data_IF_764808756493
#
_entry.id   IF_764808756493
#
_cell.length_a   1.000
_cell.length_b   1.000
_cell.length_c   1.000
_cell.angle_alpha   90.00
_cell.angle_beta   90.00
_cell.angle_gamma   90.00
#
_symmetry.space_group_name_H-M   'P 1'
#
loop_
_entity.id
_entity.type
_entity.pdbx_description
1 polymer ?
#
# COMPACT_ATOMS: atom_id res chain seq x y z
N UNK A 1 24.01 -68.97 -11.86
CA UNK A 1 24.51 -67.88 -12.23
C UNK A 1 24.37 -67.57 -13.27
N UNK A 2 23.32 -66.69 -13.95
CA UNK A 2 23.08 -65.90 -15.46
C UNK A 2 24.13 -64.69 -15.36
N UNK A 3 24.76 -64.81 -16.43
CA UNK A 3 25.45 -63.73 -17.23
C UNK A 3 24.61 -62.31 -17.29
N UNK A 4 24.84 -61.31 -16.99
CA UNK A 4 24.05 -60.42 -17.21
C UNK A 4 24.80 -59.79 -19.01
N UNK A 5 24.36 -59.97 -19.71
CA UNK A 5 24.76 -59.53 -21.38
C UNK A 5 24.30 -57.76 -21.56
N UNK A 6 25.70 -57.94 -21.92
CA UNK A 6 26.30 -56.43 -22.61
C UNK A 6 25.08 -55.55 -23.22
N UNK A 7 24.03 -55.72 -23.24
CA UNK A 7 23.12 -54.83 -23.85
C UNK A 7 22.56 -53.87 -23.37
N UNK A 8 22.63 -54.09 -21.76
CA UNK A 8 22.36 -53.09 -20.86
C UNK A 8 23.16 -52.62 -20.57
N UNK A 9 24.62 -52.50 -20.83
CA UNK A 9 25.70 -51.15 -20.33
C UNK A 9 25.62 -49.87 -21.86
N UNK A 10 24.99 -50.51 -22.98
CA UNK A 10 24.90 -49.54 -24.17
C UNK A 10 23.59 -48.46 -24.18
N UNK A 11 22.59 -49.01 -23.60
CA UNK A 11 21.56 -48.67 -23.19
C UNK A 11 21.39 -47.20 -22.45
N UNK A 12 22.66 -47.83 -21.16
CA UNK A 12 22.79 -46.66 -20.22
C UNK A 12 23.56 -45.77 -20.46
N UNK A 13 24.66 -45.62 -21.47
CA UNK A 13 25.38 -45.03 -22.30
C UNK A 13 25.21 -44.11 -23.33
N UNK A 14 23.61 -44.42 -23.76
CA UNK A 14 22.82 -43.62 -24.85
C UNK A 14 22.37 -42.76 -24.30
N UNK A 15 21.88 -42.80 -22.74
CA UNK A 15 21.13 -41.99 -22.14
C UNK A 15 21.51 -40.51 -21.56
N UNK A 16 23.13 -41.16 -21.47
CA UNK A 16 24.31 -40.16 -20.89
C UNK A 16 25.17 -39.22 -22.22
N UNK A 17 24.30 -38.90 -22.99
CA UNK A 17 24.64 -38.01 -24.47
C UNK A 17 24.11 -37.07 -24.92
N UNK A 18 24.60 -35.47 -24.34
CA UNK A 18 23.79 -34.49 -25.21
C UNK A 18 22.30 -34.05 -24.66
N UNK A 19 21.28 -35.25 -24.37
CA UNK A 19 19.89 -34.81 -24.36
C UNK A 19 19.42 -34.32 -22.96
N UNK A 20 20.12 -35.06 -21.99
CA UNK A 20 19.70 -34.93 -20.74
C UNK A 20 20.42 -33.77 -20.25
N UNK A 21 21.77 -33.10 -20.53
CA UNK A 21 22.09 -32.01 -20.08
C UNK A 21 21.76 -30.77 -20.32
N UNK A 22 20.93 -31.27 -21.77
CA UNK A 22 20.12 -30.25 -22.47
C UNK A 22 18.61 -29.86 -21.90
N UNK A 23 18.41 -30.67 -21.43
CA UNK A 23 17.24 -30.72 -20.85
C UNK A 23 17.03 -30.31 -19.31
N UNK A 24 17.92 -30.71 -18.71
CA UNK A 24 18.30 -30.41 -17.64
C UNK A 24 18.75 -29.05 -17.46
N UNK A 25 19.72 -28.42 -18.52
CA UNK A 25 20.25 -27.15 -18.37
C UNK A 25 18.84 -26.11 -19.03
N UNK A 26 17.90 -26.93 -19.62
CA UNK A 26 16.74 -25.65 -19.39
C UNK A 26 15.85 -25.44 -18.49
N UNK A 27 15.83 -26.88 -17.82
CA UNK A 27 14.85 -26.98 -16.60
C UNK A 27 15.45 -26.05 -16.04
N UNK A 28 16.98 -26.01 -15.71
CA UNK A 28 17.58 -25.39 -14.73
C UNK A 28 17.47 -24.07 -15.29
N UNK A 29 16.85 -23.22 -15.93
CA UNK A 29 17.07 -21.65 -16.31
C UNK A 29 15.50 -21.11 -15.87
N UNK A 30 14.64 -22.11 -15.70
CA UNK A 30 13.24 -21.61 -15.08
C UNK A 30 13.20 -21.48 -14.05
N UNK A 31 12.96 -20.28 -13.31
CA UNK A 31 12.67 -20.36 -11.80
C UNK A 31 13.03 -20.72 -10.76
N UNK A 32 14.11 -20.41 -10.32
CA UNK A 32 15.37 -20.29 -8.99
C UNK A 32 14.77 -19.04 -8.65
N UNK A 33 14.35 -19.01 -7.56
CA UNK A 33 13.46 -18.01 -6.63
C UNK A 33 15.06 -17.52 -6.00
N UNK A 34 15.64 -16.32 -5.54
CA UNK A 34 16.18 -15.73 -4.94
C UNK A 34 15.59 -15.66 -3.47
N UNK A 35 16.28 -16.56 -2.12
CA UNK A 35 15.96 -15.65 -1.07
C UNK A 35 16.56 -14.60 -0.77
N UNK A 36 15.80 -13.87 -0.21
CA UNK A 36 15.91 -12.65 0.60
C UNK A 36 15.79 -12.22 2.49
N UNK A 37 15.36 -13.08 2.97
CA UNK A 37 15.03 -13.46 4.95
C UNK A 37 13.30 -12.36 4.61
N UNK A 38 13.57 -12.30 6.02
CA UNK A 38 12.25 -11.73 6.69
C UNK A 38 12.51 -9.77 5.91
N UNK A 39 11.73 -9.99 5.35
CA UNK A 39 12.05 -8.32 4.50
C UNK A 39 10.19 -7.86 5.05
N UNK A 40 9.99 -6.50 4.82
CA UNK A 40 8.77 -5.54 4.88
C UNK A 40 8.83 -5.59 3.42
N UNK A 41 8.60 -6.40 2.44
CA UNK A 41 8.41 -5.46 0.77
C UNK A 41 7.07 -6.30 0.73
N UNK A 42 6.26 -5.92 0.41
CA UNK A 42 4.81 -5.76 -0.48
C UNK A 42 3.99 -5.10 -1.60
N UNK A 43 3.17 -5.71 -2.14
CA UNK A 43 3.26 -4.53 -3.07
C UNK A 43 1.75 -5.28 -3.84
N UNK A 44 1.35 -4.07 -4.11
CA UNK A 44 1.19 -2.72 -4.09
C UNK A 44 1.22 -2.31 -2.54
N UNK A 45 2.16 -0.80 -2.24
CA UNK A 45 2.20 -0.57 -0.79
C UNK A 45 1.79 0.54 -0.88
N UNK A 46 0.71 1.02 0.04
CA UNK A 46 -0.09 2.03 -0.50
C UNK A 46 0.66 3.61 0.29
N UNK A 47 0.59 4.56 -0.46
CA UNK A 47 0.94 5.82 0.67
C UNK A 47 -0.38 6.66 1.08
N UNK A 48 -0.81 6.39 2.56
CA UNK A 48 -1.49 6.92 3.61
C UNK A 48 -1.53 8.31 3.64
N UNK A 49 -2.12 8.61 3.45
CA UNK A 49 -2.72 10.34 4.22
C UNK A 49 -3.39 10.39 5.19
N UNK A 50 -2.88 10.48 6.33
CA UNK A 50 -3.38 10.29 7.88
C UNK A 50 -3.25 11.33 8.61
N UNK A 51 -4.72 12.68 8.40
CA UNK A 51 -4.81 13.59 9.17
C UNK A 51 -5.67 13.16 10.28
N UNK A 52 -5.72 14.63 10.59
CA UNK A 52 -5.93 14.65 12.86
C UNK A 52 -5.96 16.22 13.22
N UNK A 53 -7.32 16.32 13.76
CA UNK A 53 -6.95 17.95 14.59
C UNK A 53 -6.25 17.26 15.84
N UNK A 54 -5.77 18.48 16.75
CA UNK A 54 -5.38 17.92 18.08
C UNK A 54 -6.60 18.71 18.82
N UNK A 55 -6.70 18.68 20.11
CA UNK A 55 -7.35 19.14 21.13
C UNK A 55 -8.10 20.45 20.81
N UNK A 56 -6.73 21.40 20.10
CA UNK A 56 -6.99 22.65 19.63
C UNK A 56 -7.54 23.15 18.70
N UNK A 57 -8.05 22.23 17.93
CA UNK A 57 -8.46 22.19 16.64
C UNK A 57 -7.30 22.23 15.53
N UNK A 58 -5.90 22.17 15.96
CA UNK A 58 -5.11 22.47 14.91
C UNK A 58 -4.48 21.21 14.00
N UNK A 59 -4.66 21.17 12.77
CA UNK A 59 -4.78 20.21 12.20
C UNK A 59 -3.10 19.74 11.97
N UNK A 60 -3.27 18.55 12.04
CA UNK A 60 -1.66 17.61 11.71
C UNK A 60 -1.74 16.90 10.93
N UNK A 61 -0.51 15.94 9.80
CA UNK A 61 -0.86 15.23 8.90
C UNK A 61 0.34 14.41 9.28
N UNK A 62 0.75 13.26 8.81
CA UNK A 62 1.33 12.06 8.43
C UNK A 62 0.99 10.90 6.94
N UNK A 63 2.37 10.59 6.49
CA UNK A 63 2.48 9.22 5.46
C UNK A 63 2.41 8.04 6.42
N UNK A 64 1.70 7.22 6.26
CA UNK A 64 1.75 5.93 6.35
C UNK A 64 1.92 5.12 4.89
N UNK A 65 2.74 3.78 5.17
CA UNK A 65 2.14 3.05 4.40
C UNK A 65 1.93 1.51 4.78
N UNK A 66 2.33 1.17 5.74
CA UNK A 66 1.70 -0.37 6.59
C UNK A 66 0.04 -0.21 7.07
N UNK A 67 -0.65 0.16 5.89
CA UNK A 67 -1.80 -0.38 6.76
C UNK A 67 -3.10 -0.78 4.94
N UNK A 68 -4.08 -0.99 4.81
CA UNK A 68 -5.12 -1.55 4.52
C UNK A 68 -6.72 -1.52 4.77
N UNK A 69 -7.65 -2.35 4.25
CA UNK A 69 -8.62 -2.71 4.29
C UNK A 69 -8.57 -3.86 5.44
N UNK A 70 -9.41 -4.43 6.74
CA UNK A 70 -9.19 -4.96 7.10
C UNK A 70 -10.96 -5.63 6.63
N UNK A 71 -11.94 -5.35 6.84
CA UNK A 71 -13.40 -5.41 6.61
C UNK A 71 -13.80 -4.60 5.59
N UNK A 72 -15.20 -4.42 5.19
CA UNK A 72 -15.56 -3.88 4.50
C UNK A 72 -15.47 -2.57 4.44
N UNK A 73 -15.78 -2.09 5.91
CA UNK A 73 -16.17 -0.89 6.72
C UNK A 73 -14.96 -0.13 7.73
N UNK A 74 -13.64 -1.31 7.33
CA UNK A 74 -12.86 -1.29 8.62
C UNK A 74 -11.39 -0.98 8.06
N UNK A 75 -10.19 -0.06 8.37
CA UNK A 75 -9.29 0.66 7.88
C UNK A 75 -8.12 0.19 9.29
N UNK A 76 -7.49 -0.64 8.79
CA UNK A 76 -6.02 -0.76 10.01
C UNK A 76 -4.74 -0.19 9.23
N UNK A 77 -4.52 0.53 10.13
CA UNK A 77 -3.07 1.20 9.90
C UNK A 77 -1.96 0.80 11.37
N UNK A 78 -0.39 0.62 11.04
CA UNK A 78 0.38 0.97 11.44
C UNK A 78 0.70 1.70 12.30
N UNK A 79 0.80 2.80 13.42
CA UNK A 79 0.96 4.07 13.60
C UNK A 79 1.69 4.48 15.21
N UNK A 80 2.89 4.31 14.95
CA UNK A 80 3.39 4.71 16.44
C UNK A 80 3.00 5.76 17.19
N UNK A 81 2.80 5.15 18.45
CA UNK A 81 2.36 5.79 19.21
C UNK A 81 3.44 7.67 19.77
N UNK A 82 4.14 7.83 19.55
CA UNK A 82 4.92 8.90 19.49
C UNK A 82 4.73 9.72 18.10
N UNK A 83 4.55 9.27 17.08
CA UNK A 83 3.63 10.54 16.16
C UNK A 83 2.59 11.25 16.96
N UNK A 84 3.13 12.79 16.21
CA UNK A 84 1.88 13.67 16.58
C UNK A 84 0.32 13.46 15.91
N UNK A 85 0.11 12.96 14.87
CA UNK A 85 -0.74 12.50 14.58
C UNK A 85 -1.46 11.62 14.95
N UNK A 86 -0.71 10.30 15.75
CA UNK A 86 -1.27 9.49 16.56
C UNK A 86 -1.68 9.87 18.08
N UNK A 87 -0.94 11.01 18.40
CA UNK A 87 -1.62 11.50 20.07
C UNK A 87 -2.68 12.11 19.54
N UNK A 88 -3.02 12.96 18.59
CA UNK A 88 -4.12 13.68 17.75
C UNK A 88 -5.64 12.62 17.51
N UNK A 89 -4.78 11.56 17.19
CA UNK A 89 -6.51 10.50 17.13
C UNK A 89 -6.53 9.61 18.24
N UNK A 90 -5.61 9.57 19.22
CA UNK A 90 -6.32 8.89 20.31
C UNK A 90 -6.88 10.45 21.47
N UNK A 91 -6.53 11.76 20.78
CA UNK A 91 -7.69 12.64 21.75
C UNK A 91 -8.65 12.82 21.16
N UNK A 92 -8.64 13.19 19.94
CA UNK A 92 -10.10 13.55 19.41
C UNK A 92 -10.84 12.27 18.66
N UNK A 93 -10.37 11.47 18.50
CA UNK A 93 -11.15 9.59 18.30
C UNK A 93 -11.82 9.84 16.95
N UNK A 94 -11.01 10.75 16.06
CA UNK A 94 -11.46 10.67 14.36
C UNK A 94 -10.18 10.95 13.34
N UNK A 95 -10.31 10.57 12.71
CA UNK A 95 -8.78 10.65 11.55
C UNK A 95 -9.31 11.06 10.68
N UNK A 96 -8.56 11.10 9.08
CA UNK A 96 -8.93 11.16 7.71
C UNK A 96 -7.88 10.51 7.18
N UNK A 97 -7.80 9.74 5.68
CA UNK A 97 -7.00 8.99 5.15
C UNK A 97 -7.35 9.53 3.96
N UNK A 98 -6.38 9.86 3.53
CA UNK A 98 -6.64 10.18 1.78
C UNK A 98 -5.79 9.83 1.10
N UNK A 99 -5.63 9.67 -0.34
CA UNK A 99 -4.79 8.57 -1.35
C UNK A 99 -3.57 10.05 -1.82
N UNK A 100 -2.49 9.40 -1.11
CA UNK A 100 -1.42 10.03 -1.87
C UNK A 100 -1.60 10.19 -3.59
N UNK A 101 -1.41 10.84 -4.21
CA UNK A 101 -0.96 10.84 -5.61
C UNK A 101 -0.28 11.80 -6.24
N UNK A 102 -0.10 11.55 -8.12
CA UNK A 102 1.50 11.84 -8.16
C UNK A 102 1.43 13.57 -8.68
N UNK A 103 0.05 13.89 -8.47
CA UNK A 103 0.55 15.24 -8.48
C UNK A 103 0.98 16.44 -7.32
N UNK A 104 0.53 15.35 -6.02
CA UNK A 104 1.13 15.87 -4.84
C UNK A 104 2.56 14.98 -4.11
N UNK A 105 2.70 14.77 -4.89
CA UNK A 105 3.90 13.53 -4.46
C UNK A 105 4.56 14.21 -3.24
N UNK A 106 5.49 15.22 -3.97
CA UNK A 106 6.41 16.02 -2.55
C UNK A 106 5.84 16.79 -1.35
N UNK A 107 4.47 16.67 -1.14
CA UNK A 107 3.98 17.31 -0.37
C UNK A 107 3.28 16.47 0.66
N UNK A 108 3.01 14.66 -0.16
CA UNK A 108 2.70 13.98 0.74
C UNK A 108 3.76 13.42 1.44
N UNK A 109 5.16 13.25 1.05
CA UNK A 109 6.70 12.64 1.09
C UNK A 109 6.79 13.47 2.33
N UNK A 110 7.23 15.18 2.02
CA UNK A 110 7.60 16.00 2.98
C UNK A 110 6.43 15.95 4.63
N UNK A 111 5.39 15.36 4.45
CA UNK A 111 4.65 15.13 5.18
C UNK A 111 4.81 13.53 6.08
N UNK A 112 5.61 12.76 5.70
CA UNK A 112 6.09 11.93 6.13
C UNK A 112 7.57 11.74 6.95
N UNK A 113 8.60 12.62 6.21
CA UNK A 113 10.02 13.07 6.46
C UNK A 113 10.18 14.16 7.55
N UNK A 114 8.79 14.81 8.00
CA UNK A 114 9.00 16.07 8.84
C UNK A 114 8.29 15.60 10.44
N UNK A 115 8.37 15.36 11.79
CA UNK A 115 7.92 15.23 12.69
C UNK A 115 7.03 16.58 12.91
N UNK A 116 5.70 16.47 13.26
CA UNK A 116 4.78 17.47 13.83
C UNK A 116 5.03 17.14 15.35
N UNK A 117 5.58 17.00 15.88
CA UNK A 117 6.09 16.99 17.14
C UNK A 117 7.42 18.14 17.27
N UNK A 118 8.22 18.28 16.06
CA UNK A 118 9.45 19.08 16.32
C UNK A 118 8.83 20.54 15.01
N UNK A 119 7.42 19.84 14.31
CA UNK A 119 7.56 21.23 13.29
C UNK A 119 5.98 21.28 13.31
N UNK A 120 5.38 22.27 14.40
CA UNK A 120 3.66 22.68 14.13
C UNK A 120 3.29 22.75 13.61
N UNK A 121 4.21 23.86 12.56
CA UNK A 121 3.35 24.01 10.94
C UNK A 121 3.01 22.97 10.20
N UNK A 122 3.67 21.83 10.32
CA UNK A 122 4.28 21.27 9.50
C UNK A 122 2.97 20.58 8.40
N UNK A 123 1.66 20.74 8.43
CA UNK A 123 0.76 20.72 7.61
C UNK A 123 0.90 22.08 6.54
N UNK A 124 0.38 23.23 7.03
CA UNK A 124 0.76 24.50 6.01
C UNK A 124 1.67 24.62 5.27
N UNK A 125 3.49 23.64 5.78
CA UNK A 125 4.34 23.83 5.34
C UNK A 125 4.36 22.93 4.36
N UNK A 126 3.44 22.09 4.25
CA UNK A 126 3.56 20.79 2.96
C UNK A 126 2.20 20.81 1.76
N UNK A 127 2.06 22.35 2.09
CA UNK A 127 1.55 22.74 1.18
C UNK A 127 -0.38 22.99 1.13
N UNK A 128 -0.66 21.99 2.42
CA UNK A 128 -2.08 21.71 2.65
C UNK A 128 -2.83 22.83 3.36
N UNK A 129 -4.23 23.14 2.74
CA UNK A 129 -5.26 23.07 3.56
C UNK A 129 -5.94 22.41 3.76
N UNK A 130 -7.10 22.34 5.10
CA UNK A 130 -8.07 22.11 5.46
C UNK A 130 -9.11 22.85 5.31
N UNK A 131 -9.73 21.02 5.25
CA UNK A 131 -11.55 21.87 5.30
C UNK A 131 -12.18 20.90 6.05
N UNK A 132 -12.88 21.03 7.43
CA UNK A 132 -13.65 20.52 8.20
C UNK A 132 -14.36 19.16 7.55
N UNK A 133 -14.11 17.84 7.98
CA UNK A 133 -15.03 17.18 7.87
C UNK A 133 -16.83 17.54 8.58
N UNK A 134 -17.71 17.11 7.61
CA UNK A 134 -18.85 16.99 7.93
C UNK A 134 -19.53 15.41 8.90
N UNK A 135 -18.64 14.56 8.65
CA UNK A 135 -19.27 13.21 9.15
C UNK A 135 -18.66 13.32 10.42
N UNK A 136 -17.23 13.90 10.32
CA UNK A 136 -16.25 13.18 11.93
C UNK A 136 -15.62 14.90 12.20
N UNK A 137 -14.50 14.24 13.73
CA UNK A 137 -13.95 15.33 13.83
C UNK A 137 -12.51 15.34 13.65
N UNK A 138 -12.05 15.74 12.25
CA UNK A 138 -11.29 15.50 11.76
C UNK A 138 -10.87 16.50 9.99
N UNK A 139 -9.74 16.71 9.97
CA UNK A 139 -9.16 17.48 8.59
C UNK A 139 -9.79 16.79 7.44
N UNK A 140 -10.18 17.68 6.48
CA UNK A 140 -10.06 16.76 5.37
C UNK A 140 -8.79 17.78 4.66
N UNK A 141 -8.14 17.08 3.43
CA UNK A 141 -6.78 18.01 3.19
C UNK A 141 -7.60 18.27 1.46
N UNK A 142 -7.20 19.38 0.94
CA UNK A 142 -8.27 19.90 0.18
C UNK A 142 -7.68 19.76 -1.10
N UNK A 143 -6.15 19.91 -1.44
CA UNK A 143 -5.25 19.02 -2.36
C UNK A 143 -5.63 17.74 -2.72
N UNK A 144 -5.86 16.72 -2.12
CA UNK A 144 -6.01 15.14 -2.02
C UNK A 144 -7.63 14.57 -2.58
N UNK A 145 -7.44 14.24 -3.54
CA UNK A 145 -9.14 14.67 -4.21
C UNK A 145 -9.68 13.13 -3.63
N UNK A 146 -9.31 12.45 -2.89
CA UNK A 146 -9.99 11.17 -2.41
C UNK A 146 -9.68 11.52 -0.64
N UNK A 147 -10.59 11.14 0.44
CA UNK A 147 -10.53 11.02 1.52
C UNK A 147 -11.42 9.91 1.99
N UNK A 148 -10.94 8.97 2.85
CA UNK A 148 -11.93 8.38 3.86
C UNK A 148 -12.04 9.01 5.03
N UNK A 149 -12.92 8.95 5.56
CA UNK A 149 -13.70 9.62 7.21
C UNK A 149 -13.87 9.01 7.84
N UNK A 150 -12.60 9.18 8.97
CA UNK A 150 -13.04 7.43 10.07
C UNK A 150 -13.38 8.10 11.85
N UNK A 151 -13.38 7.03 12.07
CA UNK A 151 -13.63 6.81 13.77
C UNK A 151 -12.67 5.77 14.17
N UNK A 152 -11.93 6.41 15.40
CA UNK A 152 -10.91 5.23 16.11
C UNK A 152 -11.64 4.27 16.75
N UNK A 153 -11.78 3.24 16.20
CA UNK A 153 -12.22 1.86 17.08
C UNK A 153 -11.27 1.22 18.52
N UNK A 154 -10.36 0.78 17.45
CA UNK A 154 -8.91 0.68 18.66
C UNK A 154 -7.80 1.13 18.24
N UNK A 155 -6.99 0.99 19.28
CA UNK A 155 -5.44 1.44 19.16
C UNK A 155 -4.73 0.49 20.27
N UNK A 156 -3.51 -0.11 19.84
CA UNK A 156 -2.80 -1.34 20.48
C UNK A 156 -1.55 -0.77 20.95
N UNK A 157 -1.05 0.22 21.65
CA UNK A 157 0.55 0.76 21.84
C UNK A 157 1.49 -0.22 21.42
N UNK A 158 1.61 -1.50 21.80
CA UNK A 158 2.52 -2.51 21.70
C UNK A 158 2.68 -3.01 20.83
N UNK A 159 1.29 -3.13 19.39
CA UNK A 159 1.78 -3.57 18.51
C UNK A 159 1.83 -2.28 17.73
N UNK A 160 1.46 -1.06 17.56
CA UNK A 160 1.06 0.08 17.21
C UNK A 160 -0.10 -0.43 16.46
N UNK A 161 -0.75 -0.98 16.29
CA UNK A 161 -2.09 -1.24 15.22
C UNK A 161 -3.34 -0.43 15.76
N UNK A 162 -3.91 0.39 14.51
CA UNK A 162 -4.95 1.19 15.09
C UNK A 162 -6.01 0.70 13.87
N UNK A 163 -6.88 -0.11 14.43
CA UNK A 163 -8.37 0.23 13.38
C UNK A 163 -9.26 1.50 13.60
N UNK A 164 -9.61 2.00 12.73
CA UNK A 164 -10.57 2.89 12.40
C UNK A 164 -11.71 2.27 11.75
N UNK A 165 -13.38 2.71 11.76
CA UNK A 165 -14.20 2.49 11.34
C UNK A 165 -14.13 3.10 9.94
N UNK A 166 -14.59 3.48 8.93
CA UNK A 166 -14.48 4.47 7.96
C UNK A 166 -16.20 4.75 7.56
N UNK A 167 -16.62 5.80 8.11
CA UNK A 167 -17.96 6.53 8.41
C UNK A 167 -18.57 7.23 6.65
N UNK A 168 -17.60 7.67 6.23
CA UNK A 168 -17.63 8.13 4.70
C UNK A 168 -16.71 8.05 3.86
N UNK A 169 -16.82 8.44 2.75
CA UNK A 169 -15.68 8.67 1.43
C UNK A 169 -15.73 9.64 0.80
N UNK A 170 -15.49 10.78 0.33
CA UNK A 170 -15.44 11.93 -0.02
C UNK A 170 -14.71 11.71 -1.46
N UNK A 171 -14.76 12.11 -2.58
CA UNK A 171 -14.40 12.12 -3.87
C UNK A 171 -14.80 13.49 -4.58
N UNK A 172 -13.65 14.12 -4.67
CA UNK A 172 -14.27 15.53 -5.66
C UNK A 172 -14.98 14.91 -7.39
N UNK A 173 -15.58 15.79 -8.16
CA UNK A 173 -16.11 15.03 -9.05
C UNK A 173 -14.94 15.38 -10.35
N UNK A 174 -13.88 15.75 -9.91
CA UNK A 174 -13.15 15.97 -11.46
C UNK A 174 -12.07 14.66 -11.42
N UNK A 175 -12.05 13.92 -10.16
CA UNK A 175 -11.66 12.30 -10.09
C UNK A 175 -12.67 11.29 -10.71
N UNK A 176 -14.32 12.30 -10.94
CA UNK A 176 -15.30 10.91 -11.48
C UNK A 176 -15.54 10.67 -13.17
N UNK A 177 -15.46 9.34 -13.12
CA UNK A 177 -16.09 9.56 -14.60
C UNK A 177 -17.61 8.92 -14.65
N UNK A 178 -18.55 9.02 -14.87
CA UNK A 178 -20.10 8.56 -14.71
C UNK A 178 -20.86 7.99 -13.03
N UNK A 179 -20.58 9.27 -12.56
CA UNK A 179 -20.48 8.77 -10.87
C UNK A 179 -19.33 8.40 -10.47
N UNK A 180 -18.42 7.62 -10.77
CA UNK A 180 -17.38 6.31 -10.25
C UNK A 180 -16.55 7.08 -10.28
N UNK A 181 -15.54 6.63 -9.30
CA UNK A 181 -13.65 7.07 -9.33
C UNK A 181 -13.16 6.30 -10.86
N UNK A 182 -12.56 7.59 -10.88
CA UNK A 182 -11.91 6.81 -11.99
C UNK A 182 -9.91 6.90 -11.77
N UNK A 183 -9.39 5.63 -11.10
CA UNK A 183 -8.00 5.58 -10.97
C UNK A 183 -7.17 6.56 -12.34
N UNK A 184 -7.66 6.71 -13.35
CA UNK A 184 -6.57 7.28 -14.33
C UNK A 184 -6.60 8.86 -14.02
N UNK A 185 -7.86 9.78 -13.73
CA UNK A 185 -7.75 10.61 -12.75
C UNK A 185 -7.39 10.68 -11.68
N UNK A 186 -7.93 9.88 -10.69
CA UNK A 186 -7.17 10.34 -9.14
C UNK A 186 -5.62 9.90 -9.31
N UNK A 187 -5.08 8.88 -9.99
CA UNK A 187 -3.43 8.80 -10.03
C UNK A 187 -3.02 8.41 -8.72
N UNK A 188 -3.52 7.51 -7.89
CA UNK A 188 -2.60 7.44 -6.97
C UNK A 188 -1.48 6.73 -6.95
N UNK A 189 -0.47 6.71 -6.13
CA UNK A 189 0.59 6.33 -5.77
C UNK A 189 0.94 5.18 -5.11
N UNK A 190 2.04 4.21 -5.49
CA UNK A 190 2.58 3.37 -4.45
C UNK A 190 3.59 3.65 -3.99
N UNK A 191 4.29 3.41 -2.71
CA UNK A 191 5.88 3.05 -2.06
C UNK A 191 5.89 2.02 -2.28
N UNK A 192 7.43 2.36 -3.46
CA UNK A 192 8.41 0.98 -3.79
C UNK A 192 9.37 1.09 -2.14
N UNK A 193 9.28 -0.29 -1.23
CA UNK A 193 10.37 -0.28 -0.08
C UNK A 193 11.59 -0.58 -0.54
N UNK A 194 11.72 -1.02 -1.59
CA UNK A 194 13.17 -1.74 -2.44
C UNK A 194 14.53 -0.35 -2.77
N UNK A 195 13.76 0.51 -3.60
CA UNK A 195 14.39 1.38 -4.55
C UNK A 195 14.08 2.63 -3.37
N UNK A 196 13.27 2.67 -2.57
CA UNK A 196 12.76 3.86 -1.89
C UNK A 196 12.16 4.87 -2.64
N UNK A 197 11.28 4.26 -3.72
CA UNK A 197 10.28 5.41 -4.93
C UNK A 197 9.27 5.55 -4.36
N UNK A 198 8.37 6.42 -5.15
CA UNK A 198 7.09 6.45 -5.56
C UNK A 198 6.65 5.85 -6.66
N UNK A 199 5.76 4.88 -7.32
CA UNK A 199 5.17 4.33 -8.72
C UNK A 199 3.93 4.62 -8.93
N UNK A 200 3.49 5.31 -9.80
CA UNK A 200 2.15 5.57 -10.35
C UNK A 200 1.69 3.87 -10.39
N UNK A 201 -0.24 3.91 -10.25
CA UNK A 201 -0.47 2.57 -10.68
C UNK A 201 -0.70 2.88 -12.15
N UNK A 202 -0.51 1.27 -13.03
CA UNK A 202 -0.49 1.56 -14.08
C UNK A 202 -1.63 1.26 -14.51
N UNK A 203 -1.83 0.83 -16.25
CA UNK A 203 -2.81 0.75 -16.63
C UNK A 203 -3.81 -0.85 -16.15
N UNK A 204 -5.30 -0.34 -16.77
CA UNK A 204 -6.05 -1.66 -16.03
C UNK A 204 -5.90 -2.68 -17.32
N UNK A 205 -5.48 -3.79 -16.23
CA UNK A 205 -4.94 -5.01 -17.07
C UNK A 205 -5.43 -6.12 -17.85
N UNK A 206 -6.70 -6.41 -16.71
CA UNK A 206 -8.45 -7.23 -17.80
C UNK A 206 -9.23 -6.89 -16.25
N UNK A 207 -10.31 -7.41 -16.31
CA UNK A 207 -11.83 -7.53 -15.83
C UNK A 207 -11.37 -8.57 -14.51
N UNK A 208 -11.67 -7.82 -13.48
CA UNK A 208 -11.63 -8.58 -12.32
C UNK A 208 -12.87 -9.59 -11.99
N UNK A 209 -12.93 -10.57 -11.25
CA UNK A 209 -13.91 -11.60 -11.41
C UNK A 209 -14.77 -12.29 -12.20
N UNK A 210 -13.74 -11.89 -13.41
CA UNK A 210 -14.50 -12.61 -15.07
C UNK A 210 -13.26 -12.70 -15.85
N UNK A 211 -12.24 -12.35 -15.76
CA UNK A 211 -10.95 -12.76 -16.42
C UNK A 211 -10.40 -14.43 -16.47
N UNK A 212 -11.03 -15.10 -15.03
CA UNK A 212 -10.14 -16.41 -14.43
C UNK A 212 -11.04 -17.48 -15.15
N UNK A 213 -12.32 -17.03 -16.17
CA UNK A 213 -13.61 -17.82 -16.37
C UNK A 213 -12.86 -18.66 -17.68
N UNK A 214 -11.61 -17.92 -18.31
CA UNK A 214 -10.88 -18.32 -19.69
C UNK A 214 -10.20 -20.00 -19.24
N UNK A 215 -10.42 -20.08 -17.82
CA UNK A 215 -9.53 -21.42 -17.16
C UNK A 215 -10.68 -22.22 -17.03
N UNK A 216 -11.85 -22.38 -17.46
CA UNK A 216 -12.88 -22.75 -17.10
C UNK A 216 -13.38 -23.45 -18.32
#
# INVERSE_FOLDING_TARGET
>A
MRSISNQDSDFVESLNSCNFRKIYGLISQSNMKKDFGSKSWLYPMPVLIVAAYDEQGVPNVMNAAWGGMFTDETIGICLSAGHKTTKNILATRAFTVSMATVDQVAACDYAGIVSGNKVPDKFTRAGFHATPSTHVNAPMIDELPMTLECELLTYDPASCHLTGRIVNISADESILTDGQIDLRKLRPISFDPIHLEYIELGATVDKALSCGKKLK
#
